data_IF_802345070252
#
_entry.id   IF_802345070252
#
_cell.length_a   1.000
_cell.length_b   1.000
_cell.length_c   1.000
_cell.angle_alpha   90.00
_cell.angle_beta   90.00
_cell.angle_gamma   90.00
#
_symmetry.space_group_name_H-M   'P 1'
#
loop_
_entity.id
_entity.type
_entity.pdbx_description
1 polymer ?
#
# COMPACT_ATOMS: atom_id res chain seq x y z
N UNK A 1 -12.01 0.68 28.29
CA UNK A 1 -10.18 0.62 27.63
C UNK A 1 -10.74 0.67 26.25
N UNK A 2 -10.19 1.48 25.11
CA UNK A 2 -10.27 1.94 24.38
C UNK A 2 -8.70 1.08 23.47
N UNK A 3 -9.33 0.04 22.51
CA UNK A 3 -8.34 -0.70 21.87
C UNK A 3 -7.48 0.06 21.15
N UNK A 4 -6.82 0.92 20.69
CA UNK A 4 -6.15 1.37 20.01
C UNK A 4 -5.86 0.46 18.60
N UNK A 5 -6.57 0.72 17.50
CA UNK A 5 -5.92 -0.37 16.96
C UNK A 5 -4.44 -0.09 16.65
N UNK A 6 -3.68 -1.42 16.49
CA UNK A 6 -2.75 -1.35 16.25
C UNK A 6 -2.19 -1.44 14.70
N UNK A 7 -3.14 -1.42 13.78
CA UNK A 7 -3.05 -1.58 12.72
C UNK A 7 -2.59 -0.49 11.94
N UNK A 8 -2.13 0.88 12.42
CA UNK A 8 -1.29 2.00 12.67
C UNK A 8 0.34 1.50 12.63
N UNK A 9 0.35 0.52 13.11
CA UNK A 9 1.79 0.12 13.56
C UNK A 9 2.75 -0.47 12.45
N UNK A 10 3.54 0.12 12.03
CA UNK A 10 4.13 0.14 11.21
C UNK A 10 4.57 -1.73 10.59
N UNK A 11 5.26 -2.40 11.35
CA UNK A 11 5.41 -3.86 11.47
C UNK A 11 4.39 -4.70 12.53
N UNK A 12 3.13 -3.46 12.53
CA UNK A 12 2.35 -4.84 12.90
C UNK A 12 1.83 -6.45 12.71
N UNK A 13 1.81 -6.45 10.70
CA UNK A 13 1.66 -7.56 10.28
C UNK A 13 3.15 -7.55 9.63
N UNK A 14 3.69 -7.54 9.67
CA UNK A 14 5.33 -7.62 8.86
C UNK A 14 5.76 -6.37 7.81
N UNK A 15 6.57 -7.10 7.16
CA UNK A 15 7.38 -6.38 5.32
C UNK A 15 5.60 -5.65 4.47
N UNK A 16 5.37 -6.74 4.47
CA UNK A 16 3.80 -6.19 3.13
C UNK A 16 2.12 -7.62 3.29
N UNK A 17 2.25 -7.00 5.23
CA UNK A 17 0.78 -7.79 5.48
C UNK A 17 -0.40 -7.19 5.69
N UNK A 18 -1.84 -7.52 5.32
CA UNK A 18 -3.02 -7.13 6.04
C UNK A 18 -3.77 -7.16 7.45
N UNK A 19 -3.87 -6.11 7.86
CA UNK A 19 -4.34 -5.67 8.93
C UNK A 19 -5.85 -5.45 9.15
N UNK A 20 -6.76 -5.97 10.14
CA UNK A 20 -8.14 -5.61 10.47
C UNK A 20 -8.12 -5.88 12.10
N UNK A 21 -8.78 -5.16 12.42
CA UNK A 21 -9.16 -5.51 14.04
C UNK A 21 -7.60 -5.49 15.03
N UNK A 22 -6.41 -4.88 14.40
CA UNK A 22 -5.10 -5.66 15.18
C UNK A 22 -4.77 -7.27 15.08
N UNK A 23 -5.39 -7.67 14.03
CA UNK A 23 -5.16 -9.07 13.32
C UNK A 23 -4.77 -9.52 12.16
N UNK A 24 -3.83 -10.35 11.64
CA UNK A 24 -3.53 -10.54 11.00
C UNK A 24 -4.43 -11.34 9.57
N UNK A 25 -4.65 -10.26 8.57
CA UNK A 25 -5.43 -11.05 7.84
C UNK A 25 -5.08 -11.65 6.67
N UNK A 26 -4.04 -11.17 6.04
CA UNK A 26 -3.56 -12.17 5.21
C UNK A 26 -2.29 -11.06 4.02
N UNK A 27 -1.84 -11.66 3.54
CA UNK A 27 -0.40 -11.37 2.55
C UNK A 27 -1.53 -10.61 1.55
N UNK A 28 -1.18 -9.62 0.75
CA UNK A 28 -1.63 -8.95 -0.22
C UNK A 28 -0.51 -9.53 -1.47
N UNK A 29 -1.24 -10.08 -3.05
CA UNK A 29 -0.72 -10.22 -4.14
C UNK A 29 -1.53 -9.93 -5.26
N UNK A 30 -1.22 -9.53 -6.52
CA UNK A 30 -1.50 -9.58 -7.55
C UNK A 30 -2.59 -10.70 -7.94
N UNK A 31 -2.79 -11.51 -7.43
CA UNK A 31 -4.00 -12.70 -7.76
C UNK A 31 -4.98 -12.53 -6.36
N UNK A 32 -4.87 -11.93 -5.71
CA UNK A 32 -5.66 -11.72 -3.96
C UNK A 32 -4.70 -11.71 -3.17
N UNK A 33 -5.59 -11.85 -1.82
CA UNK A 33 -5.16 -11.70 -0.41
C UNK A 33 -5.32 -13.36 -0.59
N UNK A 34 -4.16 -13.46 0.43
CA UNK A 34 -3.77 -15.29 0.41
C UNK A 34 -3.66 -15.06 2.22
N UNK A 35 -3.69 -16.69 2.92
CA UNK A 35 -3.58 -16.36 3.97
C UNK A 35 -2.09 -16.21 4.36
N UNK A 36 -2.08 -15.39 6.17
CA UNK A 36 -0.49 -14.52 6.50
C UNK A 36 -0.02 -15.58 6.70
N UNK A 37 1.32 -15.12 6.74
CA UNK A 37 2.44 -15.56 7.08
C UNK A 37 3.51 -14.41 7.37
N UNK A 38 4.26 -14.86 8.20
CA UNK A 38 5.62 -14.17 8.88
C UNK A 38 6.47 -13.82 7.47
N UNK A 39 5.96 -14.31 6.29
CA UNK A 39 6.99 -14.31 5.17
C UNK A 39 5.91 -12.98 3.95
N UNK A 40 5.20 -12.72 4.39
CA UNK A 40 4.37 -11.49 3.53
C UNK A 40 5.72 -10.87 3.24
N UNK A 41 5.79 -10.14 1.69
CA UNK A 41 6.86 -9.90 1.22
C UNK A 41 6.29 -9.20 -0.02
N UNK A 42 6.98 -8.52 -1.10
CA UNK A 42 6.78 -8.07 -2.31
C UNK A 42 8.13 -8.43 -3.02
N UNK A 43 8.10 -8.69 -3.91
CA UNK A 43 9.42 -8.38 -4.84
C UNK A 43 10.09 -7.11 -4.66
N UNK A 44 11.12 -6.83 -5.21
CA UNK A 44 11.63 -5.50 -5.47
C UNK A 44 11.40 -5.62 -7.00
N UNK A 45 10.66 -4.66 -7.63
CA UNK A 45 10.41 -4.55 -9.01
C UNK A 45 11.29 -3.99 -10.13
N UNK A 46 12.53 -3.13 -9.61
CA UNK A 46 13.44 -3.02 -10.31
C UNK A 46 13.11 -1.46 -10.24
N UNK A 47 14.03 -1.08 -11.27
CA UNK A 47 13.77 0.78 -11.72
C UNK A 47 13.10 0.58 -13.39
N UNK A 48 13.20 -0.52 -13.83
CA UNK A 48 13.01 -0.12 -15.31
C UNK A 48 11.68 -0.33 -15.56
N UNK A 49 10.73 0.45 -15.77
CA UNK A 49 9.59 0.67 -16.32
C UNK A 49 8.74 -0.32 -16.96
N UNK A 50 9.70 -1.07 -17.48
CA UNK A 50 8.95 -2.26 -18.61
C UNK A 50 9.19 -3.82 -17.91
N UNK A 51 9.89 -3.06 -16.86
CA UNK A 51 10.11 -4.57 -16.01
C UNK A 51 8.90 -4.57 -14.71
N UNK A 52 8.24 -4.33 -14.58
CA UNK A 52 7.02 -4.22 -13.63
C UNK A 52 5.77 -3.67 -14.12
N UNK A 53 5.05 -3.64 -13.46
CA UNK A 53 3.53 -3.69 -13.26
C UNK A 53 2.65 -3.28 -11.78
N UNK A 54 1.73 -2.40 -11.78
CA UNK A 54 0.70 -2.12 -10.77
C UNK A 54 -0.33 -2.58 -10.81
N UNK A 55 -0.41 -3.50 -9.53
CA UNK A 55 -1.46 -4.07 -9.26
C UNK A 55 -2.58 -3.58 -8.13
N UNK A 56 -3.70 -3.19 -8.22
CA UNK A 56 -4.97 -2.80 -7.52
C UNK A 56 -5.22 -3.53 -6.08
N UNK A 57 -4.74 -2.67 -5.03
CA UNK A 57 -5.64 -3.28 -3.80
C UNK A 57 -6.42 -1.76 -3.03
N UNK A 58 -8.03 -2.25 -2.87
CA UNK A 58 -9.22 -1.67 -3.05
C UNK A 58 -8.94 -1.77 -1.33
N UNK A 59 -9.98 -0.49 -0.45
CA UNK A 59 -10.26 -0.44 0.59
C UNK A 59 -8.50 -0.73 1.38
N UNK A 60 -7.39 -0.06 1.24
CA UNK A 60 -6.75 -0.12 2.24
C UNK A 60 -5.42 0.72 2.15
N UNK A 61 -5.18 1.33 3.25
CA UNK A 61 -4.13 2.15 3.45
C UNK A 61 -3.02 1.54 4.10
N UNK A 62 -1.74 2.91 4.18
CA UNK A 62 -0.23 3.06 4.34
C UNK A 62 -0.51 3.48 5.68
N UNK A 63 0.27 2.83 6.90
CA UNK A 63 0.44 3.60 8.31
C UNK A 63 0.38 5.03 8.26
N UNK A 64 0.95 5.69 7.29
CA UNK A 64 1.80 7.20 7.15
C UNK A 64 0.78 7.80 6.79
N UNK A 65 -0.72 7.29 6.27
CA UNK A 65 -2.06 8.79 6.43
C UNK A 65 -2.33 8.74 7.72
N UNK A 66 -1.91 8.26 8.36
CA UNK A 66 -2.53 9.34 9.88
C UNK A 66 -1.66 10.53 10.23
N UNK A 67 -0.16 10.28 9.88
CA UNK A 67 0.55 10.76 10.31
C UNK A 67 1.12 12.10 9.67
N UNK A 68 0.93 11.67 7.92
CA UNK A 68 1.11 12.82 6.74
C UNK A 68 -0.28 13.03 6.53
N UNK A 69 -0.36 14.44 5.94
CA UNK A 69 -1.63 15.11 4.70
C UNK A 69 -1.65 14.77 3.73
N UNK A 70 -0.53 13.91 3.13
CA UNK A 70 0.10 13.24 1.80
C UNK A 70 0.23 14.94 0.72
N UNK A 71 0.61 13.96 -0.67
CA UNK A 71 0.24 14.80 -1.51
C UNK A 71 -1.11 15.13 -2.36
N UNK A 72 -1.54 16.53 -1.96
CA UNK A 72 -3.21 16.76 -3.00
C UNK A 72 -3.15 17.30 -3.91
N UNK A 73 -4.36 17.54 -4.50
CA UNK A 73 -5.10 17.90 -5.67
C UNK A 73 -4.28 17.78 -6.92
N UNK A 74 -4.28 16.32 -7.22
CA UNK A 74 -3.72 15.81 -8.09
C UNK A 74 -4.45 14.60 -8.42
N UNK A 75 -4.17 14.45 -10.11
CA UNK A 75 -4.78 12.98 -10.45
C UNK A 75 -3.65 11.87 -10.14
N UNK A 76 -4.78 10.46 -10.14
CA UNK A 76 -3.90 9.65 -9.74
C UNK A 76 -3.23 9.06 -10.88
N UNK A 77 -2.97 10.03 -12.22
CA UNK A 77 -1.80 9.27 -13.14
C UNK A 77 -0.62 10.34 -12.54
N UNK A 78 -0.81 11.22 -12.04
CA UNK A 78 0.54 12.17 -11.76
C UNK A 78 1.30 11.05 -10.61
N UNK A 79 0.56 10.55 -9.90
CA UNK A 79 0.95 10.06 -8.59
C UNK A 79 1.75 8.70 -9.13
N UNK A 80 1.23 7.76 -10.02
CA UNK A 80 1.97 6.95 -10.79
C UNK A 80 3.30 7.27 -11.46
N UNK A 81 2.87 8.32 -12.36
CA UNK A 81 3.90 8.78 -12.74
C UNK A 81 5.06 9.19 -11.61
N UNK A 82 4.78 9.78 -10.94
CA UNK A 82 5.63 10.07 -9.66
C UNK A 82 6.25 8.48 -9.25
N UNK A 83 6.03 7.79 -9.07
CA UNK A 83 6.50 6.81 -8.64
C UNK A 83 7.28 5.74 -9.53
N UNK A 84 6.62 5.78 -11.05
CA UNK A 84 7.25 4.77 -12.07
C UNK A 84 8.61 6.08 -12.11
N UNK A 85 8.80 7.25 -12.02
CA UNK A 85 9.65 7.72 -12.18
C UNK A 85 11.19 7.33 -11.11
N UNK A 86 10.38 7.46 -10.08
CA UNK A 86 11.13 6.68 -9.07
C UNK A 86 12.05 5.04 -8.21
N UNK A 87 12.86 5.28 -8.47
CA UNK A 87 13.28 3.48 -8.22
C UNK A 87 13.23 3.15 -7.24
N UNK A 88 13.04 4.13 -6.15
CA UNK A 88 12.93 3.24 -4.33
C UNK A 88 11.60 2.84 -4.12
N UNK A 89 10.27 3.71 -5.34
CA UNK A 89 9.03 3.89 -4.58
C UNK A 89 8.60 2.29 -4.96
N UNK A 90 8.09 1.29 -4.08
CA UNK A 90 7.68 0.25 -4.06
C UNK A 90 6.17 0.10 -4.31
N UNK A 91 5.36 1.48 -4.23
CA UNK A 91 3.91 1.62 -4.75
C UNK A 91 3.60 3.35 -4.31
N UNK A 92 2.44 3.05 -4.57
CA UNK A 92 1.13 4.72 -3.88
C UNK A 92 0.03 4.49 -3.72
N UNK A 93 -0.40 5.48 -2.70
CA UNK A 93 -1.34 5.03 -1.92
C UNK A 93 -2.22 6.62 -2.36
N UNK A 94 -3.74 6.26 -2.78
CA UNK A 94 -4.78 7.17 -3.28
C UNK A 94 -5.78 7.05 -3.09
N UNK A 95 -5.72 8.58 -2.16
CA UNK A 95 -7.78 8.67 -1.53
C UNK A 95 -8.10 9.71 -2.74
N UNK A 96 -9.24 8.61 -3.76
CA UNK A 96 -10.47 9.61 -4.64
C UNK A 96 -10.93 10.61 -4.09
N UNK A 97 -11.59 10.31 -2.94
CA UNK A 97 -12.02 11.69 -2.70
C UNK A 97 -11.47 12.85 -1.86
N UNK A 98 -10.82 12.77 -2.00
CA UNK A 98 -9.61 13.78 -1.18
C UNK A 98 -8.72 14.57 -2.27
N UNK A 99 -8.14 13.61 -3.44
CA UNK A 99 -7.61 13.44 -4.08
C UNK A 99 -6.11 13.83 -3.90
N UNK A 100 -5.65 13.10 -3.12
CA UNK A 100 -4.41 12.90 -1.98
C UNK A 100 -3.86 11.06 -2.24
N UNK A 101 -2.35 11.31 -2.47
CA UNK A 101 -1.80 10.37 -2.44
C UNK A 101 -0.32 10.48 -1.55
N UNK A 102 0.31 9.08 -1.28
CA UNK A 102 1.19 8.62 -0.56
C UNK A 102 1.99 7.82 -1.33
N UNK A 103 3.54 8.15 -1.10
CA UNK A 103 4.00 7.56 -2.36
C UNK A 103 5.23 6.68 -0.98
N UNK A 104 4.48 5.03 -1.23
CA UNK A 104 5.77 4.00 -0.65
C UNK A 104 7.14 3.63 -0.69
N UNK A 105 8.04 3.77 -0.07
CA UNK A 105 9.48 3.16 -0.46
C UNK A 105 9.96 2.10 0.33
N UNK A 106 8.88 1.89 1.24
CA UNK A 106 8.64 0.12 2.03
C UNK A 106 7.28 0.42 2.43
N UNK A 107 6.40 -0.81 2.38
CA UNK A 107 4.76 -1.20 2.27
C UNK A 107 4.57 -1.38 3.54
N UNK A 108 5.39 -2.51 4.48
CA UNK A 108 4.84 -2.39 5.59
C UNK A 108 3.35 -3.18 5.87
N UNK A 109 3.08 -2.72 6.97
CA UNK A 109 1.52 -3.27 7.34
C UNK A 109 0.80 -2.23 6.50
N UNK A 110 -0.20 -3.01 6.15
CA UNK A 110 -1.52 -2.28 5.35
C UNK A 110 -2.93 -2.49 6.28
N UNK A 111 -3.15 -1.34 6.54
CA UNK A 111 -4.56 -1.25 7.31
C UNK A 111 -5.92 -1.26 6.28
N UNK A 112 -6.73 -2.10 6.43
CA UNK A 112 -7.85 -2.60 6.09
C UNK A 112 -8.85 -1.17 6.79
N UNK A 113 -9.30 -0.64 5.13
CA UNK A 113 -10.52 0.21 5.51
C UNK A 113 -11.59 0.47 4.99
N UNK A 114 -12.93 0.09 5.45
CA UNK A 114 -14.16 0.18 5.17
C UNK A 114 -14.66 0.67 4.05
N UNK A 115 -13.63 1.68 3.29
CA UNK A 115 -14.07 2.77 2.59
C UNK A 115 -13.51 2.74 1.22
N UNK A 116 -14.37 2.51 0.05
CA UNK A 116 -13.80 2.51 -1.06
C UNK A 116 -13.14 3.40 -2.03
N UNK A 117 -13.34 4.64 -1.45
CA UNK A 117 -12.19 5.31 -1.59
C UNK A 117 -10.92 5.74 -1.63
N UNK A 118 -10.19 4.36 -0.75
CA UNK A 118 -8.93 4.51 -0.41
C UNK A 118 -8.35 3.22 -1.76
N UNK A 119 -7.19 3.15 -2.25
CA UNK A 119 -6.58 2.33 -2.79
C UNK A 119 -5.13 1.88 -2.76
N UNK A 120 -4.50 0.94 -3.23
CA UNK A 120 -3.06 1.05 -3.08
C UNK A 120 -2.55 0.83 -4.29
N UNK A 121 -1.60 0.79 -5.27
CA UNK A 121 -1.19 0.32 -6.58
C UNK A 121 0.20 -0.17 -5.89
N UNK A 122 0.24 -0.91 -6.10
CA UNK A 122 1.87 -1.85 -5.78
C UNK A 122 2.72 -2.43 -7.12
N UNK A 123 3.66 -1.93 -6.79
CA UNK A 123 4.69 -2.63 -7.92
C UNK A 123 4.97 -4.08 -7.91
N UNK A 124 4.82 -4.78 -8.50
CA UNK A 124 5.39 -6.01 -9.05
C UNK A 124 5.90 -6.38 -10.37
N UNK A 125 7.18 -7.33 -10.42
CA UNK A 125 7.79 -7.39 -11.22
C UNK A 125 6.86 -8.29 -12.48
N UNK A 126 7.23 -8.02 -13.78
CA UNK A 126 6.61 -8.51 -14.73
C UNK A 126 7.68 -10.33 -15.02
N UNK A 127 6.81 -11.33 -14.20
CA UNK A 127 7.62 -12.63 -14.60
C UNK A 127 7.51 -13.39 -15.61
#
# INVERSE_FOLDING_TARGET
>A
MIFEDECQLPNRCGNFGLCEDSQFVGCPTPNGVFAWSKDCNTKSPGCNASGFRYYQLKGVDHFTVEYTPGTGSVKRSDCESKCTNDCKCMGYFYHTNTLRYWIAYELKTLKKVGNSTSSAYIKTPIS
#
